data_IF_811732050516
#
_entry.id   IF_811732050516
#
_cell.length_a   1.000
_cell.length_b   1.000
_cell.length_c   1.000
_cell.angle_alpha   90.00
_cell.angle_beta   90.00
_cell.angle_gamma   90.00
#
_symmetry.space_group_name_H-M   'P 1'
#
loop_
_entity.id
_entity.type
_entity.pdbx_description
1 polymer ?
#
# COMPACT_ATOMS: atom_id res chain seq x y z
N UNK A 1 -28.85 -2.13 -1.18
CA UNK A 1 -27.66 -1.55 -1.74
C UNK A 1 -27.02 -2.32 -2.42
N UNK A 2 -27.27 -2.77 -3.66
CA UNK A 2 -26.27 -3.65 -4.48
C UNK A 2 -24.99 -2.78 -5.06
N UNK A 3 -26.20 -1.60 -5.60
CA UNK A 3 -24.72 -0.67 -5.95
C UNK A 3 -23.43 0.27 -5.16
N UNK A 4 -23.77 0.06 -3.62
CA UNK A 4 -22.59 0.54 -2.76
C UNK A 4 -21.80 -0.61 -2.58
N UNK A 5 -22.88 -2.41 -2.83
CA UNK A 5 -21.78 -3.35 -2.48
C UNK A 5 -20.77 -3.31 -3.87
N UNK A 6 -20.84 -3.52 -4.86
CA UNK A 6 -20.47 -2.95 -6.53
C UNK A 6 -19.47 -1.80 -6.28
N UNK A 7 -19.03 -0.82 -5.64
CA UNK A 7 -18.22 0.13 -5.59
C UNK A 7 -17.48 -0.57 -4.59
N UNK A 8 -17.77 -0.86 -3.36
CA UNK A 8 -16.53 -1.29 -2.38
C UNK A 8 -15.85 -2.48 -3.26
N UNK A 9 -16.80 -3.78 -3.99
CA UNK A 9 -16.14 -4.45 -4.66
C UNK A 9 -14.99 -3.98 -5.99
N UNK A 10 -15.40 -3.09 -6.68
CA UNK A 10 -14.40 -2.79 -7.69
C UNK A 10 -13.28 -2.46 -7.14
N UNK A 11 -13.48 -1.30 -6.06
CA UNK A 11 -12.44 -0.57 -5.00
C UNK A 11 -11.20 -1.76 -4.74
N UNK A 12 -11.76 -2.88 -4.35
CA UNK A 12 -11.32 -3.52 -3.52
C UNK A 12 -10.93 -4.56 -4.78
N UNK A 13 -11.30 -4.66 -6.14
CA UNK A 13 -10.45 -5.48 -7.08
C UNK A 13 -9.17 -4.18 -7.85
N UNK A 14 -9.45 -3.27 -7.96
CA UNK A 14 -8.51 -2.36 -7.92
C UNK A 14 -7.22 -2.48 -7.60
N UNK A 15 -7.16 -2.74 -6.00
CA UNK A 15 -6.20 -2.79 -5.26
C UNK A 15 -5.97 -4.67 -5.13
N UNK A 16 -6.69 -4.91 -5.56
CA UNK A 16 -5.71 -6.71 -5.96
C UNK A 16 -4.92 -6.53 -7.10
N UNK A 17 -5.32 -5.54 -8.12
CA UNK A 17 -4.33 -5.47 -8.82
C UNK A 17 -3.40 -4.97 -9.12
N UNK A 18 -3.48 -3.30 -7.97
CA UNK A 18 -2.46 -2.83 -7.51
C UNK A 18 -1.16 -3.92 -7.08
N UNK A 19 -1.53 -4.53 -5.92
CA UNK A 19 -1.15 -5.78 -5.38
C UNK A 19 -0.15 -6.62 -5.99
N UNK A 20 -0.79 -7.06 -7.68
CA UNK A 20 -0.12 -7.85 -8.29
C UNK A 20 0.58 -7.57 -9.21
N UNK A 21 0.65 -6.14 -9.30
CA UNK A 21 1.70 -5.70 -10.10
C UNK A 21 3.01 -5.55 -9.18
N UNK A 22 2.53 -4.85 -8.26
CA UNK A 22 3.69 -4.80 -7.14
C UNK A 22 4.48 -5.95 -6.67
N UNK A 23 3.52 -6.81 -6.68
CA UNK A 23 4.12 -8.57 -6.75
C UNK A 23 4.89 -8.87 -7.20
N UNK A 24 4.32 -8.79 -8.93
CA UNK A 24 5.75 -9.26 -9.78
C UNK A 24 6.94 -8.31 -9.90
N UNK A 25 6.77 -6.87 -10.19
CA UNK A 25 7.82 -6.12 -9.66
C UNK A 25 9.09 -6.47 -8.41
N UNK A 26 8.37 -6.51 -7.58
CA UNK A 26 9.35 -7.10 -6.34
C UNK A 26 9.66 -8.66 -6.43
N UNK A 27 9.46 -8.97 -7.51
CA UNK A 27 10.05 -10.60 -8.01
C UNK A 27 10.82 -10.32 -8.90
N UNK A 28 11.08 -9.76 -9.40
CA UNK A 28 12.00 -9.23 -10.92
C UNK A 28 12.84 -8.30 -10.12
N UNK A 29 13.24 -7.61 -8.92
CA UNK A 29 13.82 -7.18 -8.50
C UNK A 29 14.47 -7.85 -7.56
N UNK A 30 14.13 -8.98 -6.99
CA UNK A 30 14.62 -10.16 -5.97
C UNK A 30 15.69 -11.26 -7.29
N UNK A 31 15.02 -11.18 -8.55
CA UNK A 31 16.08 -12.01 -9.64
C UNK A 31 17.35 -11.25 -10.39
N UNK A 32 16.83 -9.98 -10.13
CA UNK A 32 18.11 -8.70 -10.39
C UNK A 32 18.60 -8.63 -9.75
N UNK A 33 19.03 -8.89 -8.85
CA UNK A 33 19.54 -9.03 -7.36
C UNK A 33 20.34 -10.34 -7.16
N UNK A 34 21.99 -10.40 -7.91
CA UNK A 34 22.22 -11.75 -7.62
C UNK A 34 23.15 -11.94 -6.86
N UNK A 35 23.61 -10.73 -5.80
CA UNK A 35 24.58 -10.67 -5.36
C UNK A 35 24.79 -9.55 -4.08
N UNK A 36 23.23 -9.11 -3.87
CA UNK A 36 23.32 -8.13 -2.83
C UNK A 36 22.03 -8.35 -2.05
N UNK A 37 22.36 -8.73 -0.51
CA UNK A 37 21.49 -8.52 0.29
C UNK A 37 19.87 -9.97 0.72
N UNK A 38 20.13 -10.23 1.32
CA UNK A 38 19.31 -11.10 2.21
C UNK A 38 18.36 -10.28 3.21
N UNK A 39 18.56 -8.87 3.00
CA UNK A 39 17.90 -7.71 3.69
C UNK A 39 17.31 -6.41 2.68
N UNK A 40 16.85 -6.67 1.56
CA UNK A 40 16.28 -5.82 0.42
C UNK A 40 14.63 -5.62 1.55
N UNK A 41 15.00 -4.39 2.25
CA UNK A 41 13.83 -4.08 3.80
C UNK A 41 12.54 -3.24 3.21
N UNK A 42 13.03 -2.30 1.72
CA UNK A 42 11.78 -2.02 0.63
C UNK A 42 11.03 -3.43 0.59
N UNK A 43 11.82 -4.12 -0.43
CA UNK A 43 10.61 -5.46 -1.18
C UNK A 43 10.29 -5.90 0.13
N UNK A 44 10.53 -6.55 1.02
CA UNK A 44 9.93 -7.43 2.26
C UNK A 44 8.94 -6.56 2.58
N UNK A 45 8.95 -5.18 3.01
CA UNK A 45 7.82 -4.02 3.46
C UNK A 45 6.71 -3.88 2.17
N UNK A 46 7.37 -3.82 1.00
CA UNK A 46 6.43 -3.85 -0.15
C UNK A 46 5.60 -4.81 -0.29
N UNK A 47 6.36 -6.37 -0.35
CA UNK A 47 5.45 -7.68 -0.16
C UNK A 47 4.03 -7.64 1.38
N UNK A 48 5.01 -7.05 2.31
CA UNK A 48 3.84 -7.42 3.49
C UNK A 48 2.29 -6.49 3.01
N UNK A 49 3.14 -5.19 2.82
CA UNK A 49 1.85 -4.42 2.29
C UNK A 49 1.09 -5.00 1.24
N UNK A 50 1.22 -5.53 0.38
CA UNK A 50 0.27 -6.23 -0.76
C UNK A 50 -0.18 -7.36 -0.30
N UNK A 51 -0.11 -8.00 0.73
CA UNK A 51 -0.64 -9.15 1.09
C UNK A 51 -1.30 -8.58 2.58
N UNK A 52 -1.67 -7.61 3.04
CA UNK A 52 -2.27 -6.76 3.97
C UNK A 52 -3.24 -6.12 2.96
N UNK A 53 -3.17 -5.35 1.88
CA UNK A 53 -3.85 -5.15 0.64
C UNK A 53 -4.83 -6.25 0.09
N UNK A 54 -4.39 -7.46 -0.22
CA UNK A 54 -4.93 -8.41 -0.73
C UNK A 54 -6.16 -8.72 0.74
N UNK A 55 -5.92 -8.89 1.45
CA UNK A 55 -6.53 -9.45 3.09
C UNK A 55 -7.68 -8.87 2.74
N UNK A 56 -7.51 -7.11 2.85
CA UNK A 56 -8.70 -6.06 2.60
C UNK A 56 -9.27 -6.14 1.07
N UNK A 57 -9.10 -6.98 -0.06
CA UNK A 57 -9.70 -7.00 -1.01
C UNK A 57 -10.57 -8.15 -0.76
N UNK A 58 -9.97 -9.24 0.12
CA UNK A 58 -10.52 -10.54 0.35
C UNK A 58 -11.97 -9.99 1.03
N UNK A 59 -11.67 -9.36 1.86
CA UNK A 59 -12.99 -9.08 3.01
C UNK A 59 -13.88 -8.42 1.82
N UNK A 60 -13.51 -7.20 0.63
CA UNK A 60 -14.89 -6.87 0.33
C UNK A 60 -15.59 -7.78 -1.04
N UNK A 61 -14.96 -9.30 -0.74
CA UNK A 61 -15.48 -10.28 -1.49
C UNK A 61 -16.83 -11.18 -0.01
N UNK A 62 -16.46 -10.88 0.92
CA UNK A 62 -16.78 -11.72 1.96
C UNK A 62 -15.92 -13.17 2.18
N UNK A 63 -14.66 -13.31 1.86
CA UNK A 63 -13.57 -14.27 2.19
C UNK A 63 -12.65 -13.61 2.83
N UNK A 64 -11.57 -14.85 3.00
CA UNK A 64 -10.20 -14.66 3.70
C UNK A 64 -10.67 -14.59 5.21
N UNK A 65 -9.78 -14.12 5.58
CA UNK A 65 -9.13 -13.78 7.23
C UNK A 65 -9.62 -13.34 8.03
N UNK A 66 -10.23 -11.86 7.46
CA UNK A 66 -10.91 -10.77 7.83
C UNK A 66 -12.44 -11.03 8.21
N UNK A 67 -12.73 -11.04 8.90
CA UNK A 67 -14.48 -11.49 9.39
C UNK A 67 -15.24 -10.49 9.67
N UNK A 68 -15.12 -9.83 10.30
CA UNK A 68 -15.58 -8.48 11.48
C UNK A 68 -15.29 -7.32 10.59
N UNK A 69 -15.84 -5.76 10.80
CA UNK A 69 -15.78 -4.67 10.05
C UNK A 69 -14.48 -3.85 11.19
N UNK A 70 -14.19 -4.94 12.60
CA UNK A 70 -13.18 -4.26 13.13
C UNK A 70 -12.12 -4.95 12.87
N UNK A 71 -12.06 -6.16 12.27
CA UNK A 71 -10.70 -7.02 11.49
C UNK A 71 -9.99 -6.17 10.84
N UNK A 72 -11.35 -5.51 9.76
CA UNK A 72 -10.63 -4.67 8.43
C UNK A 72 -10.19 -3.01 8.60
N UNK A 73 -10.96 -2.14 9.75
CA UNK A 73 -10.03 -1.33 10.89
C UNK A 73 -8.94 -1.71 11.42
N UNK A 74 -8.61 -2.77 12.14
CA UNK A 74 -7.42 -2.85 12.74
C UNK A 74 -6.71 -3.05 11.16
N UNK A 75 -6.55 -3.84 10.18
CA UNK A 75 -6.09 -4.40 9.53
C UNK A 75 -5.39 -3.19 8.86
N UNK A 76 -6.24 -1.90 8.51
CA UNK A 76 -6.21 -0.81 7.72
C UNK A 76 -4.94 0.23 8.90
N UNK A 77 -4.84 0.01 10.34
CA UNK A 77 -4.03 0.45 10.86
C UNK A 77 -2.58 0.16 10.90
N UNK A 78 -2.58 -1.73 10.73
CA UNK A 78 -1.32 -2.25 10.28
C UNK A 78 -0.84 -1.98 8.93
N UNK A 79 -1.79 -1.69 8.02
CA UNK A 79 -1.48 -0.90 6.57
C UNK A 79 -0.51 0.18 6.75
N UNK A 80 -1.10 1.32 7.33
CA UNK A 80 -0.99 2.42 7.62
C UNK A 80 0.12 2.60 8.66
N UNK A 81 0.64 1.71 9.22
CA UNK A 81 2.13 1.65 9.90
C UNK A 81 3.06 1.15 9.19
N UNK A 82 3.04 0.08 8.50
CA UNK A 82 3.79 -0.41 7.34
C UNK A 82 4.42 0.70 6.56
N UNK A 83 3.13 1.19 6.32
CA UNK A 83 3.18 2.50 4.91
C UNK A 83 4.78 3.43 5.65
N UNK A 84 4.27 3.74 6.94
CA UNK A 84 5.08 4.69 7.33
C UNK A 84 6.60 3.82 7.51
N UNK A 85 7.14 2.52 7.91
CA UNK A 85 7.85 1.73 8.38
C UNK A 85 8.63 2.08 6.50
N UNK A 86 7.75 1.58 5.47
CA UNK A 86 8.52 1.83 4.25
C UNK A 86 8.92 3.22 3.64
N UNK A 87 8.29 4.43 4.17
CA UNK A 87 8.31 5.17 3.81
C UNK A 87 9.88 5.65 4.43
N UNK A 88 10.54 5.36 5.35
CA UNK A 88 11.44 5.98 6.49
C UNK A 88 12.60 5.05 5.68
N UNK A 89 12.55 3.46 5.20
CA UNK A 89 13.39 3.00 4.35
C UNK A 89 13.91 3.57 3.19
N UNK A 90 12.76 4.03 2.55
CA UNK A 90 13.10 4.51 1.53
C UNK A 90 13.44 5.69 1.43
N UNK A 91 13.07 6.71 2.34
CA UNK A 91 13.90 7.58 2.52
C UNK A 91 15.27 7.62 2.84
N UNK A 92 15.81 6.73 3.79
CA UNK A 92 17.39 6.43 3.53
C UNK A 92 17.60 6.35 2.23
N UNK A 93 17.16 4.95 1.51
CA UNK A 93 17.71 4.90 0.52
C UNK A 93 18.07 5.92 -0.89
N UNK A 94 17.15 6.85 -0.75
CA UNK A 94 17.12 7.87 -1.42
C UNK A 94 18.64 8.94 -1.10
N UNK A 95 19.30 8.93 -0.34
CA UNK A 95 20.14 9.62 0.44
C UNK A 95 21.68 8.87 -0.76
N UNK A 96 21.41 7.67 -1.29
CA UNK A 96 21.96 7.21 -1.80
C UNK A 96 22.44 6.80 -3.14
N UNK A 97 20.55 7.46 -3.50
CA UNK A 97 20.41 7.55 -4.74
C UNK A 97 21.26 8.79 -5.43
N UNK A 98 22.08 8.78 -6.95
CA UNK A 98 22.28 9.83 -7.37
C UNK A 98 21.86 11.01 -7.60
N UNK A 99 21.83 12.12 -7.43
CA UNK A 99 21.17 13.47 -7.95
C UNK A 99 20.88 13.08 -9.60
N UNK A 100 19.54 13.37 -10.20
CA UNK A 100 18.93 13.36 -11.56
C UNK A 100 16.89 13.09 -11.25
N UNK A 101 16.65 12.78 -12.19
CA UNK A 101 15.09 13.16 -12.54
C UNK A 101 14.90 12.12 -11.96
N UNK A 102 14.90 10.60 -11.99
CA UNK A 102 14.45 9.42 -10.99
C UNK A 102 14.59 9.55 -9.62
N UNK A 103 15.72 10.48 -9.02
CA UNK A 103 15.92 11.09 -7.34
C UNK A 103 14.69 12.01 -7.29
N UNK A 104 14.33 12.90 -7.95
CA UNK A 104 13.86 14.02 -8.19
C UNK A 104 12.00 13.46 -7.92
N UNK A 105 11.76 12.00 -9.19
CA UNK A 105 10.23 11.58 -8.99
C UNK A 105 10.11 10.57 -7.84
N UNK A 106 11.34 9.95 -7.23
CA UNK A 106 11.05 9.47 -6.29
C UNK A 106 10.69 10.17 -4.94
N UNK A 107 11.09 10.99 -4.73
CA UNK A 107 11.03 12.32 -3.55
C UNK A 107 9.56 12.94 -3.77
N UNK A 108 9.17 13.32 -4.86
CA UNK A 108 8.05 14.01 -5.45
C UNK A 108 6.61 12.73 -5.40
N UNK A 109 7.16 11.44 -5.28
CA UNK A 109 6.00 10.06 -5.06
C UNK A 109 5.92 10.58 -3.54
N UNK A 110 7.37 10.26 -3.05
CA UNK A 110 7.50 9.55 -1.64
C UNK A 110 7.09 10.66 -0.64
N UNK A 111 6.80 12.06 -0.69
CA UNK A 111 6.38 12.78 -0.12
C UNK A 111 5.03 12.95 -0.19
N UNK A 112 4.34 12.40 -0.53
CA UNK A 112 3.02 11.96 -0.70
C UNK A 112 2.37 10.76 0.44
N UNK A 113 2.87 9.93 0.68
CA UNK A 113 3.04 9.30 1.35
C UNK A 113 2.43 9.15 2.77
N UNK A 114 2.91 10.19 3.87
CA UNK A 114 2.50 10.85 4.78
C UNK A 114 1.15 11.25 4.90
N UNK A 115 1.09 11.81 3.49
CA UNK A 115 -0.64 12.66 3.48
C UNK A 115 -1.78 11.37 3.40
N UNK A 116 -1.61 10.71 2.87
CA UNK A 116 -2.14 8.98 2.49
C UNK A 116 -2.84 8.32 3.68
N UNK A 117 -1.34 8.30 4.35
CA UNK A 117 -1.52 7.56 6.10
C UNK A 117 -2.08 8.09 6.86
N UNK A 118 -1.86 9.72 6.84
CA UNK A 118 -2.69 10.23 7.72
C UNK A 118 -3.97 10.22 7.69
N UNK A 119 -4.77 10.27 5.87
CA UNK A 119 -6.22 10.15 5.75
C UNK A 119 -6.74 8.86 6.09
N UNK A 120 -5.82 8.00 5.77
CA UNK A 120 -6.34 6.27 6.68
C UNK A 120 -6.82 6.36 7.79
N UNK A 121 -5.80 6.96 8.55
CA UNK A 121 -5.72 6.70 9.80
C UNK A 121 -6.80 7.55 10.90
N UNK A 122 -7.14 9.03 10.09
CA UNK A 122 -8.16 9.42 10.41
C UNK A 122 -9.69 8.79 9.95
N UNK A 123 -9.55 8.21 8.95
CA UNK A 123 -10.90 7.23 8.38
C UNK A 123 -10.62 6.54 9.29
N UNK A 124 -10.17 5.63 9.99
CA UNK A 124 -10.09 4.47 10.86
C UNK A 124 -10.70 4.79 12.25
N UNK A 125 -10.13 5.81 13.07
CA UNK A 125 -10.14 6.38 13.96
C UNK A 125 -11.63 7.23 14.22
N UNK A 126 -12.55 7.66 13.23
CA UNK A 126 -13.79 8.16 12.88
C UNK A 126 -14.90 7.29 14.16
N UNK A 127 -15.61 7.77 14.79
CA UNK A 127 -16.62 7.00 15.38
C UNK A 127 -17.46 7.21 14.27
N UNK A 128 -18.06 5.81 14.39
CA UNK A 128 -19.22 5.88 13.44
C UNK A 128 -20.32 4.46 14.26
N UNK A 129 -21.95 4.83 14.49
CA UNK A 129 -22.94 4.34 15.01
C UNK A 129 -24.16 3.95 13.59
N UNK A 130 -24.35 2.94 13.67
CA UNK A 130 -25.73 2.67 12.84
C UNK A 130 -24.75 2.09 11.61
N UNK A 131 -25.50 1.03 10.98
CA UNK A 131 -25.66 0.28 9.71
C UNK A 131 -25.07 1.19 8.83
N UNK A 132 -25.26 2.36 8.41
CA UNK A 132 -25.27 3.01 6.91
C UNK A 132 -23.98 4.29 7.70
N UNK A 133 -23.96 4.41 8.46
CA UNK A 133 -22.46 4.95 9.13
C UNK A 133 -21.20 4.16 8.77
N UNK A 134 -21.58 2.74 9.40
CA UNK A 134 -20.72 1.51 9.54
C UNK A 134 -20.12 1.67 8.05
N UNK A 135 -21.32 1.45 7.18
CA UNK A 135 -21.01 0.86 5.44
C UNK A 135 -20.35 2.03 4.88
N UNK A 136 -20.72 3.38 4.82
CA UNK A 136 -19.67 4.23 4.32
C UNK A 136 -18.61 4.41 5.13
N UNK A 137 -18.26 4.09 6.28
CA UNK A 137 -16.88 4.33 6.47
C UNK A 137 -16.23 2.96 6.10
N UNK A 138 -16.62 1.81 6.18
CA UNK A 138 -15.63 0.47 5.27
C UNK A 138 -15.79 0.83 3.58
N UNK A 139 -16.60 1.60 2.92
CA UNK A 139 -16.17 1.91 1.70
C UNK A 139 -14.95 3.16 1.71
N UNK A 140 -14.95 4.15 2.52
CA UNK A 140 -13.92 4.87 2.84
C UNK A 140 -12.41 4.69 3.30
N UNK A 141 -12.66 2.88 3.90
CA UNK A 141 -10.91 2.76 4.66
C UNK A 141 -10.72 2.30 3.07
N UNK A 142 -11.58 1.38 2.64
CA UNK A 142 -11.09 0.63 1.10
C UNK A 142 -10.50 1.59 -0.09
N UNK A 143 -11.39 2.87 -0.42
CA UNK A 143 -10.65 4.11 -1.19
C UNK A 143 -9.64 4.17 -0.46
N UNK A 144 -9.57 5.10 0.82
CA UNK A 144 -7.60 5.80 1.31
C UNK A 144 -7.08 4.51 1.74
N UNK A 145 -7.15 3.23 1.21
CA UNK A 145 -6.08 1.85 1.56
C UNK A 145 -5.65 2.42 -0.11
N UNK A 146 -6.37 1.66 -1.20
CA UNK A 146 -6.40 1.91 -2.56
C UNK A 146 -5.49 2.77 -2.60
N UNK A 147 -5.85 4.01 -2.65
CA UNK A 147 -4.86 5.37 -2.90
C UNK A 147 -3.67 5.64 -2.18
N UNK A 148 -3.23 5.22 -1.04
CA UNK A 148 -2.15 4.62 -0.07
C UNK A 148 -1.55 3.65 -1.02
N UNK A 149 -1.96 2.66 -1.56
CA UNK A 149 -1.42 1.56 -2.40
C UNK A 149 -0.58 1.92 -3.57
N UNK A 150 -1.79 2.63 -4.32
CA UNK A 150 -1.42 2.86 -5.89
C UNK A 150 0.34 4.10 -5.27
N UNK A 151 -0.09 4.75 -4.64
CA UNK A 151 1.50 6.08 -4.20
C UNK A 151 2.41 5.14 -3.71
N UNK A 152 2.01 4.21 -3.01
CA UNK A 152 3.37 2.89 -2.88
C UNK A 152 3.46 2.25 -3.80
N UNK A 153 2.86 1.63 -4.38
CA UNK A 153 3.27 1.07 -5.97
C UNK A 153 4.08 1.65 -7.01
N UNK A 154 3.23 3.15 -7.14
CA UNK A 154 4.69 3.87 -7.94
C UNK A 154 6.26 4.23 -6.80
N UNK A 155 6.32 4.54 -5.79
CA UNK A 155 7.49 4.54 -5.02
C UNK A 155 8.23 3.70 -5.18
N UNK A 156 7.42 2.16 -5.01
CA UNK A 156 8.57 1.16 -5.00
C UNK A 156 9.53 0.97 -6.86
N UNK A 157 8.69 0.78 -7.80
CA UNK A 157 9.22 1.11 -8.78
C UNK A 157 9.80 1.92 -9.04
N UNK A 158 9.88 3.43 -8.76
CA UNK A 158 11.11 3.93 -8.80
C UNK A 158 12.13 3.78 -8.28
N UNK A 159 11.59 3.11 -7.17
CA UNK A 159 13.35 2.25 -6.49
C UNK A 159 13.85 1.72 -6.88
N UNK A 160 13.17 0.97 -7.75
CA UNK A 160 13.57 -0.30 -8.52
C UNK A 160 14.59 0.29 -9.87
N UNK A 161 13.91 1.19 -10.34
CA UNK A 161 14.83 1.85 -11.20
C UNK A 161 15.85 2.65 -11.27
N UNK A 162 15.71 2.99 -9.45
CA UNK A 162 16.95 3.40 -9.39
C UNK A 162 18.27 2.40 -9.10
N UNK A 163 17.97 1.55 -8.58
CA UNK A 163 18.41 0.54 -7.59
C UNK A 163 19.05 -0.22 -9.06
N UNK A 164 18.92 -0.38 -10.35
CA UNK A 164 19.08 -0.60 -11.63
C UNK A 164 19.81 0.07 -12.83
N UNK A 165 19.55 1.46 -12.40
CA UNK A 165 20.08 2.44 -13.60
C UNK A 165 21.54 2.50 -12.29
N UNK A 166 21.79 2.59 -11.67
CA UNK A 166 22.91 2.87 -10.96
C UNK A 166 23.70 1.25 -10.14
N UNK A 167 23.66 0.31 -10.82
CA UNK A 167 24.54 -0.57 -10.73
C UNK A 167 25.72 -0.43 -11.45
#
# INVERSE_FOLDING_TARGET
DVDEQEKIAKSGLEMKLISSEMDAETEKWQESSTQMEENNDIVKRAKNMSSMAFSMYQFTKGEGSLKTTQDLFTQAEYFAEEANRLYKVIRQFSYQVPGGANKKELLESLDKVPTFVQRLQFTVKDHTVGKAATFTKVDNVIQETKNLMNVISKVVTTCFECATKYK
#
